data_IF_446826106729
#
_entry.id   IF_446826106729
#
_cell.length_a   1.000
_cell.length_b   1.000
_cell.length_c   1.000
_cell.angle_alpha   90.00
_cell.angle_beta   90.00
_cell.angle_gamma   90.00
#
_symmetry.space_group_name_H-M   'P 1'
#
loop_
_entity.id
_entity.type
_entity.pdbx_description
1 polymer ?
#
# COMPACT_ATOMS: atom_id res chain seq x y z
N UNK A 1 -23.81 -35.08 -21.01
CA UNK A 1 -22.53 -34.72 -21.31
C UNK A 1 -22.73 -33.21 -21.52
N UNK A 2 -23.80 -32.55 -20.85
CA UNK A 2 -24.30 -31.29 -20.73
C UNK A 2 -23.93 -30.37 -20.08
N UNK A 3 -23.85 -31.67 -18.75
CA UNK A 3 -23.68 -30.92 -16.80
C UNK A 3 -22.07 -30.52 -16.82
N UNK A 4 -21.39 -31.52 -17.76
CA UNK A 4 -19.87 -31.10 -17.19
C UNK A 4 -19.62 -30.18 -18.40
N UNK A 5 -20.44 -29.61 -19.39
CA UNK A 5 -20.45 -28.37 -20.46
C UNK A 5 -20.20 -26.78 -19.48
N UNK A 6 -21.52 -26.95 -18.56
CA UNK A 6 -22.02 -26.11 -17.57
C UNK A 6 -21.01 -25.61 -16.81
N UNK A 7 -20.32 -26.52 -16.26
CA UNK A 7 -19.43 -27.04 -14.87
C UNK A 7 -18.09 -25.95 -15.70
N UNK A 8 -17.92 -26.43 -16.48
CA UNK A 8 -16.70 -26.16 -16.96
C UNK A 8 -16.79 -24.38 -17.65
N UNK A 9 -17.64 -24.37 -18.17
CA UNK A 9 -17.76 -22.65 -18.42
C UNK A 9 -17.82 -21.44 -17.35
N UNK A 10 -18.65 -22.44 -16.49
CA UNK A 10 -18.56 -21.31 -15.06
C UNK A 10 -17.02 -21.53 -14.38
N UNK A 11 -16.66 -22.09 -14.51
CA UNK A 11 -14.84 -22.36 -14.06
C UNK A 11 -13.94 -21.62 -15.13
N UNK A 12 -14.38 -21.33 -16.06
CA UNK A 12 -13.83 -20.45 -16.81
C UNK A 12 -14.17 -19.18 -16.62
N UNK A 13 -15.23 -18.74 -16.38
CA UNK A 13 -15.57 -17.59 -16.24
C UNK A 13 -15.69 -17.11 -14.93
N UNK A 14 -15.33 -18.06 -13.95
CA UNK A 14 -15.10 -17.43 -12.83
C UNK A 14 -13.45 -17.45 -12.13
N UNK A 15 -12.53 -18.05 -13.26
CA UNK A 15 -11.11 -17.68 -13.31
C UNK A 15 -11.08 -16.69 -14.07
N UNK A 16 -11.13 -15.91 -15.03
CA UNK A 16 -11.26 -14.76 -15.64
C UNK A 16 -11.89 -13.92 -14.80
N UNK A 17 -12.59 -13.76 -13.99
CA UNK A 17 -13.65 -12.68 -13.13
C UNK A 17 -12.16 -13.06 -11.92
N UNK A 18 -11.75 -14.00 -11.51
CA UNK A 18 -10.61 -13.82 -10.64
C UNK A 18 -9.15 -13.29 -10.88
N UNK A 19 -9.00 -13.40 -12.37
CA UNK A 19 -7.51 -12.77 -12.65
C UNK A 19 -8.03 -11.33 -13.07
N UNK A 20 -8.97 -11.06 -13.04
CA UNK A 20 -9.43 -9.20 -13.03
C UNK A 20 -9.22 -8.75 -11.62
N UNK A 21 -9.72 -9.59 -10.18
CA UNK A 21 -8.88 -8.89 -8.95
C UNK A 21 -7.74 -9.64 -8.47
N UNK A 22 -6.98 -10.15 -9.18
CA UNK A 22 -5.36 -10.30 -9.35
C UNK A 22 -4.70 -9.31 -9.69
N UNK A 23 -5.24 -8.55 -10.67
CA UNK A 23 -4.60 -7.59 -11.52
C UNK A 23 -4.48 -6.12 -10.84
N UNK A 24 -4.69 -6.11 -9.52
CA UNK A 24 -4.89 -4.71 -8.59
C UNK A 24 -3.41 -5.18 -7.56
N UNK A 25 -3.33 -6.62 -7.97
CA UNK A 25 -1.99 -6.89 -7.83
C UNK A 25 -0.69 -6.86 -8.29
N UNK A 26 -1.22 -5.89 -10.26
CA UNK A 26 -0.24 -5.81 -11.04
C UNK A 26 0.81 -4.48 -10.21
N UNK A 27 2.21 -5.09 -10.47
CA UNK A 27 3.52 -4.31 -10.83
C UNK A 27 3.76 -3.45 -10.14
N UNK A 28 3.88 -3.54 -7.99
CA UNK A 28 4.58 -3.22 -7.51
C UNK A 28 5.69 -2.61 -7.46
N UNK A 29 6.81 -3.11 -9.00
CA UNK A 29 7.75 -2.90 -8.86
C UNK A 29 8.10 -1.70 -9.06
N UNK A 30 7.65 -0.46 -10.18
CA UNK A 30 7.66 0.09 -10.58
C UNK A 30 7.17 1.95 -10.77
N UNK A 31 6.38 1.43 -9.57
CA UNK A 31 5.84 2.33 -8.51
C UNK A 31 5.25 2.13 -6.91
N UNK A 32 6.50 1.46 -6.53
CA UNK A 32 7.21 1.89 -5.11
C UNK A 32 8.06 2.20 -5.18
N UNK A 33 7.75 4.23 -5.51
CA UNK A 33 8.51 5.10 -5.33
C UNK A 33 8.62 4.93 -3.65
N UNK A 34 10.07 4.34 -3.28
CA UNK A 34 10.63 3.74 -2.07
C UNK A 34 10.10 4.50 -1.00
N UNK A 35 9.60 4.20 0.53
CA UNK A 35 8.79 5.33 1.02
C UNK A 35 10.44 6.02 1.94
N UNK A 36 11.20 5.54 1.62
CA UNK A 36 12.43 6.33 2.02
C UNK A 36 13.17 7.65 1.21
N UNK A 37 12.72 7.95 -0.26
CA UNK A 37 11.96 9.08 -0.48
C UNK A 37 11.31 10.13 0.10
N UNK A 38 10.95 9.95 0.86
CA UNK A 38 10.55 10.81 2.04
C UNK A 38 11.31 10.84 2.82
N UNK A 39 11.66 12.45 3.55
CA UNK A 39 13.31 12.53 4.25
C UNK A 39 12.62 12.08 5.45
N UNK A 40 13.51 11.60 6.25
CA UNK A 40 13.09 11.02 7.42
C UNK A 40 12.28 9.48 7.66
N UNK A 41 12.37 8.97 6.72
CA UNK A 41 12.18 7.42 6.27
C UNK A 41 13.45 6.75 5.86
N UNK A 42 13.81 5.75 7.10
CA UNK A 42 14.98 5.04 6.64
C UNK A 42 14.12 3.61 6.34
N UNK A 43 15.38 2.85 5.76
CA UNK A 43 14.95 1.28 5.80
C UNK A 43 14.41 0.59 6.53
N UNK A 44 14.67 0.75 7.72
CA UNK A 44 14.22 0.50 8.63
C UNK A 44 12.36 0.55 9.26
N UNK A 45 12.53 1.88 9.00
CA UNK A 45 10.97 2.78 9.41
C UNK A 45 10.09 1.91 8.45
N UNK A 46 10.35 2.09 6.93
CA UNK A 46 9.86 1.92 5.88
C UNK A 46 9.27 0.31 5.72
N UNK A 47 9.49 -0.75 6.50
CA UNK A 47 9.06 -1.97 6.66
C UNK A 47 7.60 -1.77 7.48
N UNK A 48 7.89 -0.81 9.06
CA UNK A 48 6.62 -0.72 10.06
C UNK A 48 5.73 0.01 9.09
N UNK A 49 6.04 1.14 8.22
CA UNK A 49 5.18 1.47 7.33
C UNK A 49 3.97 0.33 6.12
N UNK A 50 4.57 -0.14 5.83
CA UNK A 50 4.17 -0.88 5.01
C UNK A 50 3.50 -2.20 5.86
N UNK A 51 3.59 -2.78 7.10
CA UNK A 51 3.08 -3.57 7.97
C UNK A 51 1.90 -2.89 8.81
N UNK A 52 1.67 -1.76 8.29
CA UNK A 52 0.58 -0.80 9.09
C UNK A 52 -0.13 -0.57 7.52
N UNK A 53 0.16 -0.97 6.33
CA UNK A 53 -0.93 -0.43 5.28
C UNK A 53 -0.21 0.49 4.28
N UNK A 54 0.45 1.17 4.39
CA UNK A 54 0.83 2.52 3.74
C UNK A 54 2.22 1.86 2.55
N UNK A 55 1.73 1.55 1.72
CA UNK A 55 2.46 1.34 0.03
C UNK A 55 2.66 2.29 -0.32
N UNK A 56 2.12 3.22 -0.48
CA UNK A 56 2.48 4.89 -1.20
C UNK A 56 2.92 5.93 -0.18
N UNK A 57 4.03 6.86 -0.85
CA UNK A 57 4.01 8.08 -0.23
C UNK A 57 3.03 8.59 0.08
N UNK A 58 1.89 9.11 -0.72
CA UNK A 58 0.99 9.49 -0.53
C UNK A 58 0.38 9.50 0.56
N UNK A 59 0.13 7.81 0.74
CA UNK A 59 -0.61 7.09 1.96
C UNK A 59 -0.31 7.88 3.16
N UNK A 60 0.97 7.91 3.27
CA UNK A 60 1.87 8.26 4.36
C UNK A 60 1.05 9.80 4.50
N UNK A 61 1.36 10.81 3.80
CA UNK A 61 1.08 12.24 3.30
C UNK A 61 -0.50 12.14 3.45
N UNK A 62 -1.46 11.75 3.37
CA UNK A 62 -2.78 11.78 3.82
C UNK A 62 -3.05 11.57 4.83
N UNK A 63 -2.23 9.87 5.75
CA UNK A 63 -2.66 9.69 7.04
C UNK A 63 -2.63 10.70 7.92
N UNK A 64 -3.65 11.01 8.86
CA UNK A 64 -3.23 11.96 9.74
C UNK A 64 -2.14 12.02 11.09
N UNK A 65 -2.07 12.87 11.62
CA UNK A 65 -1.07 13.02 12.82
C UNK A 65 -1.00 11.51 13.87
N UNK A 66 -2.50 11.50 14.35
CA UNK A 66 -2.67 10.42 15.25
C UNK A 66 -2.47 8.88 14.84
N UNK A 67 -2.86 8.82 13.19
CA UNK A 67 -2.59 7.31 12.85
C UNK A 67 -1.06 7.27 12.38
N UNK A 68 -0.13 8.10 12.14
CA UNK A 68 0.93 8.25 11.62
C UNK A 68 1.80 7.59 13.14
N UNK A 69 1.15 8.30 14.49
CA UNK A 69 1.88 8.33 15.65
C UNK A 69 1.42 6.63 16.40
N UNK A 70 0.57 6.04 15.46
CA UNK A 70 0.77 4.07 15.80
C UNK A 70 2.06 3.39 15.47
N UNK A 71 2.27 3.78 14.90
CA UNK A 71 3.30 3.33 13.87
C UNK A 71 4.64 2.59 14.86
N UNK A 72 4.83 1.80 14.96
CA UNK A 72 6.04 1.71 15.55
C UNK A 72 7.56 2.45 15.06
N UNK A 73 8.21 3.21 16.29
CA UNK A 73 9.33 4.26 15.74
C UNK A 73 8.93 5.36 15.17
N UNK A 74 7.80 5.61 14.94
CA UNK A 74 7.27 6.88 14.68
C UNK A 74 6.48 7.79 15.63
N UNK A 75 7.78 8.57 15.91
CA UNK A 75 7.39 9.91 17.25
C UNK A 75 6.74 11.21 16.59
N UNK A 76 6.04 12.10 17.88
CA UNK A 76 5.85 13.26 16.95
C UNK A 76 6.76 14.07 16.43
N UNK A 77 8.32 14.47 16.58
CA UNK A 77 9.45 15.17 16.19
C UNK A 77 9.40 14.32 14.86
N UNK A 78 9.08 13.30 14.52
CA UNK A 78 8.95 13.00 12.69
C UNK A 78 7.86 13.55 12.43
N UNK A 79 6.75 12.97 12.86
CA UNK A 79 5.33 13.31 12.21
C UNK A 79 5.69 15.18 11.85
N UNK A 80 5.79 16.06 12.95
CA UNK A 80 6.40 17.63 12.69
C UNK A 80 7.17 17.48 11.71
N UNK A 81 8.25 17.25 11.63
CA UNK A 81 9.54 17.31 10.21
C UNK A 81 8.78 17.02 8.97
N UNK A 82 7.98 15.58 9.13
CA UNK A 82 7.17 15.43 8.09
C UNK A 82 6.23 16.61 7.47
N UNK A 83 5.67 17.02 7.90
CA UNK A 83 4.64 18.25 7.93
C UNK A 83 5.10 19.81 7.69
N UNK A 84 6.31 19.79 7.94
CA UNK A 84 7.39 21.31 7.78
C UNK A 84 7.90 20.77 6.83
N UNK A 85 8.44 19.45 5.88
CA UNK A 85 8.79 19.22 4.53
C UNK A 85 7.79 19.44 3.65
N UNK A 86 6.86 18.86 3.80
CA UNK A 86 5.46 18.94 2.83
C UNK A 86 4.79 20.71 2.55
N UNK A 87 5.45 21.25 3.75
CA UNK A 87 4.41 22.67 3.55
C UNK A 87 3.09 22.75 4.02
N UNK A 88 3.18 22.06 5.13
CA UNK A 88 1.93 21.87 6.06
C UNK A 88 1.60 22.29 7.06
N UNK A 89 2.37 23.23 7.54
CA UNK A 89 2.91 23.99 8.81
C UNK A 89 3.70 25.19 8.38
#
# INVERSE_FOLDING_TARGET
MLIKKILINTKKNLLNILSIFNVQKGDFSDRSENLTSIPGIGTKNCNNFYEAGYLTPESIISASDEELLTIPGVGISFVKKLRETLGRV
#
